data_IF_250895941880
#
_entry.id   IF_250895941880
#
_cell.length_a   1.000
_cell.length_b   1.000
_cell.length_c   1.000
_cell.angle_alpha   90.00
_cell.angle_beta   90.00
_cell.angle_gamma   90.00
#
_symmetry.space_group_name_H-M   'P 1'
#
loop_
_entity.id
_entity.type
_entity.pdbx_description
1 polymer ?
#
# COMPACT_ATOMS: atom_id res chain seq x y z
N UNK A 1 5.86 -6.69 -33.18
CA UNK A 1 5.91 -5.92 -31.90
C UNK A 1 6.90 -6.14 -30.85
N UNK A 2 6.17 -6.84 -30.26
CA UNK A 2 6.86 -7.70 -28.64
C UNK A 2 8.37 -8.31 -29.68
N UNK A 3 9.04 -8.42 -30.60
CA UNK A 3 9.90 -8.99 -30.41
C UNK A 3 11.02 -7.88 -30.82
N UNK A 4 10.47 -6.33 -31.14
CA UNK A 4 11.65 -5.44 -31.19
C UNK A 4 12.21 -4.52 -29.80
N UNK A 5 11.35 -4.74 -29.41
CA UNK A 5 11.63 -4.17 -27.44
C UNK A 5 13.07 -4.96 -27.13
N UNK A 6 13.40 -6.58 -27.04
CA UNK A 6 13.85 -6.67 -26.33
C UNK A 6 15.62 -7.24 -27.20
N UNK A 7 15.28 -6.28 -28.57
CA UNK A 7 16.90 -6.36 -29.44
C UNK A 7 17.42 -5.23 -29.25
N UNK A 8 16.49 -3.93 -29.11
CA UNK A 8 17.89 -3.41 -28.81
C UNK A 8 18.53 -2.69 -27.81
N UNK A 9 19.95 -2.88 -28.26
CA UNK A 9 21.09 -2.60 -26.96
C UNK A 9 21.27 -1.90 -26.44
N UNK A 10 20.98 -1.59 -24.95
CA UNK A 10 20.91 -0.67 -24.27
C UNK A 10 22.73 -0.04 -24.41
N UNK A 11 22.95 0.68 -24.34
CA UNK A 11 24.14 1.17 -23.96
C UNK A 11 24.25 2.78 -23.28
N UNK A 12 24.72 2.62 -22.64
CA UNK A 12 24.84 4.12 -21.38
C UNK A 12 26.72 4.63 -21.31
N UNK A 13 27.03 5.74 -21.80
CA UNK A 13 27.86 6.06 -21.88
C UNK A 13 29.19 5.24 -22.42
N UNK A 14 28.85 4.53 -23.63
CA UNK A 14 29.49 3.89 -24.05
C UNK A 14 29.33 2.05 -23.93
N UNK A 15 29.26 2.05 -22.36
CA UNK A 15 29.00 1.09 -21.84
C UNK A 15 27.68 0.21 -22.17
N UNK A 16 27.91 -0.92 -22.85
CA UNK A 16 26.49 -1.77 -23.18
C UNK A 16 25.90 -2.76 -21.80
N UNK A 17 24.82 -2.60 -21.58
CA UNK A 17 24.01 -3.82 -20.54
C UNK A 17 24.10 -4.12 -21.22
N UNK A 18 23.86 -5.32 -20.47
CA UNK A 18 23.74 -6.97 -21.46
C UNK A 18 22.11 -7.07 -21.14
N UNK A 19 21.40 -7.83 -22.45
CA UNK A 19 20.16 -8.40 -22.14
C UNK A 19 19.39 -9.04 -20.88
N UNK A 20 20.92 -9.96 -20.67
CA UNK A 20 20.67 -11.26 -19.63
C UNK A 20 20.92 -9.94 -18.41
N UNK A 21 21.32 -9.34 -18.33
CA UNK A 21 21.05 -8.03 -17.07
C UNK A 21 19.59 -7.80 -17.03
N UNK A 22 19.38 -7.01 -17.90
CA UNK A 22 17.92 -6.62 -17.97
C UNK A 22 16.76 -7.57 -17.68
N UNK A 23 16.62 -8.76 -18.14
CA UNK A 23 16.24 -9.70 -18.02
C UNK A 23 16.22 -10.63 -16.10
N UNK A 24 16.96 -10.20 -15.76
CA UNK A 24 17.06 -10.64 -14.39
C UNK A 24 16.33 -9.10 -13.26
N UNK A 25 16.81 -8.12 -13.87
CA UNK A 25 16.33 -6.75 -13.11
C UNK A 25 14.88 -7.18 -13.21
N UNK A 26 14.03 -7.21 -14.54
CA UNK A 26 12.75 -7.61 -15.16
C UNK A 26 12.10 -8.32 -13.96
N UNK A 27 12.38 -9.33 -13.40
CA UNK A 27 12.13 -9.76 -12.10
C UNK A 27 11.46 -9.17 -11.21
N UNK A 28 12.29 -7.99 -11.10
CA UNK A 28 12.01 -7.20 -9.42
C UNK A 28 10.92 -6.05 -10.24
N UNK A 29 10.34 -6.24 -11.54
CA UNK A 29 9.43 -4.93 -11.55
C UNK A 29 8.34 -5.54 -12.13
N UNK A 30 7.33 -5.12 -11.27
CA UNK A 30 5.74 -5.58 -11.60
C UNK A 30 5.24 -5.04 -12.17
N UNK A 31 4.78 -5.83 -13.35
CA UNK A 31 4.07 -4.69 -14.75
C UNK A 31 3.14 -5.86 -14.95
N UNK A 32 2.29 -5.24 -15.90
CA UNK A 32 1.01 -5.61 -16.38
C UNK A 32 1.45 -6.72 -17.88
N UNK A 33 2.45 -6.93 -18.32
CA UNK A 33 2.99 -7.43 -19.42
C UNK A 33 4.78 -7.56 -19.75
N UNK A 34 5.59 -8.40 -20.04
CA UNK A 34 6.94 -8.16 -19.92
C UNK A 34 7.67 -7.29 -21.24
N UNK A 35 6.85 -6.70 -21.64
CA UNK A 35 7.60 -5.83 -22.51
C UNK A 35 7.81 -3.96 -21.35
N UNK A 36 6.68 -4.18 -20.72
CA UNK A 36 6.76 -3.20 -19.56
C UNK A 36 7.85 -3.03 -18.10
N UNK A 37 7.76 -4.59 -18.21
CA UNK A 37 8.62 -5.09 -16.70
C UNK A 37 10.39 -5.04 -17.11
N UNK A 38 10.21 -5.09 -19.05
CA UNK A 38 11.77 -5.28 -19.55
C UNK A 38 11.72 -3.43 -19.94
N UNK A 39 11.35 -2.62 -19.77
CA UNK A 39 11.64 -1.53 -20.22
C UNK A 39 11.31 -0.33 -18.71
N UNK A 40 10.91 -0.79 -18.09
CA UNK A 40 11.58 -0.25 -16.24
C UNK A 40 12.84 -0.92 -15.88
N UNK A 41 13.29 -2.44 -16.24
CA UNK A 41 14.38 -2.74 -15.72
C UNK A 41 15.46 -2.25 -16.56
N UNK A 42 15.05 -1.96 -17.80
CA UNK A 42 16.53 -1.19 -18.58
C UNK A 42 16.32 0.08 -18.23
N UNK A 43 15.07 0.65 -18.02
CA UNK A 43 15.41 2.32 -17.26
C UNK A 43 16.10 2.55 -15.78
N UNK A 44 15.57 0.99 -14.92
CA UNK A 44 16.43 0.81 -13.47
C UNK A 44 18.14 1.38 -14.06
N UNK A 45 18.47 -0.17 -14.47
CA UNK A 45 19.92 -0.21 -15.00
C UNK A 45 20.36 1.18 -15.71
N UNK A 46 19.97 1.88 -16.59
CA UNK A 46 20.54 2.88 -17.22
C UNK A 46 20.33 4.26 -15.93
N UNK A 47 19.81 4.01 -15.25
CA UNK A 47 20.23 5.10 -13.98
C UNK A 47 21.15 4.80 -13.04
N UNK A 48 20.52 3.97 -13.02
CA UNK A 48 22.09 2.74 -12.26
C UNK A 48 23.75 3.39 -12.73
N UNK A 49 23.60 2.88 -13.65
CA UNK A 49 24.72 2.99 -14.64
C UNK A 49 25.15 4.49 -14.41
N UNK A 50 24.39 5.46 -15.04
CA UNK A 50 25.02 7.02 -15.00
C UNK A 50 25.11 7.81 -13.23
N UNK A 51 24.65 7.08 -12.33
CA UNK A 51 25.04 7.35 -10.87
C UNK A 51 26.44 6.61 -10.87
N UNK A 52 26.63 5.26 -11.24
CA UNK A 52 27.76 4.74 -10.90
C UNK A 52 29.18 5.37 -11.79
N UNK A 53 28.31 5.98 -13.18
CA UNK A 53 29.52 6.66 -13.58
C UNK A 53 30.08 8.06 -13.21
N UNK A 54 29.03 8.91 -12.68
CA UNK A 54 28.90 9.84 -11.75
C UNK A 54 30.04 9.91 -10.78
N UNK A 55 29.30 8.74 -9.58
CA UNK A 55 30.35 8.58 -8.47
C UNK A 55 31.87 8.46 -8.67
N UNK A 56 32.07 7.46 -10.56
CA UNK A 56 33.51 7.41 -10.55
C UNK A 56 34.29 8.29 -11.24
N UNK A 57 33.65 9.20 -11.69
CA UNK A 57 33.96 10.90 -11.94
C UNK A 57 34.33 11.81 -10.91
N UNK A 58 33.58 11.39 -9.58
CA UNK A 58 33.70 12.34 -8.72
C UNK A 58 34.51 11.91 -7.82
N UNK A 59 34.67 10.68 -7.99
CA UNK A 59 36.27 9.30 -7.02
C UNK A 59 35.50 9.06 -6.11
N UNK A 60 34.25 9.36 -5.72
CA UNK A 60 33.20 8.47 -4.79
C UNK A 60 33.14 7.49 -4.57
N UNK A 61 33.96 6.44 -4.21
CA UNK A 61 34.14 5.19 -3.02
C UNK A 61 32.67 5.18 -1.81
N UNK A 62 32.18 4.17 -2.30
CA UNK A 62 31.11 3.38 -1.11
C UNK A 62 31.66 2.94 0.18
N UNK A 63 32.06 3.70 1.40
CA UNK A 63 32.58 3.64 2.49
C UNK A 63 31.12 2.59 3.30
N UNK A 64 31.36 1.56 3.91
CA UNK A 64 30.67 0.83 4.83
C UNK A 64 29.55 0.86 4.98
N UNK A 65 28.56 1.58 4.50
CA UNK A 65 27.02 2.10 4.81
C UNK A 65 26.57 0.70 4.96
N UNK A 66 25.76 0.31 6.05
CA UNK A 66 24.60 -0.23 5.99
C UNK A 66 23.04 -0.04 5.79
N UNK A 67 22.18 -0.81 5.73
CA UNK A 67 20.75 -0.77 5.24
C UNK A 67 20.13 -0.62 6.60
N UNK A 68 18.64 -0.21 6.99
CA UNK A 68 18.20 0.14 8.21
C UNK A 68 18.31 -0.99 9.26
N UNK A 69 18.30 -2.38 8.48
CA UNK A 69 18.51 -3.90 9.53
C UNK A 69 19.99 -3.86 10.02
N UNK A 70 20.86 -3.25 9.48
CA UNK A 70 22.35 -3.02 10.11
C UNK A 70 23.37 -4.65 9.12
N UNK A 71 22.46 -4.59 7.83
CA UNK A 71 23.46 -5.20 6.98
C UNK A 71 24.08 -4.82 6.25
N UNK A 72 25.45 -4.76 5.86
CA UNK A 72 26.29 -4.05 4.45
C UNK A 72 25.74 -4.30 3.16
N UNK A 73 25.49 -2.71 2.35
CA UNK A 73 25.15 -2.93 1.76
C UNK A 73 26.08 -3.08 0.23
N UNK A 74 25.33 -4.06 -0.40
CA UNK A 74 26.44 -3.91 -1.91
C UNK A 74 27.12 -2.81 -2.35
N UNK A 75 28.34 -3.28 -3.05
CA UNK A 75 29.46 -1.89 -2.94
C UNK A 75 28.79 -0.87 -4.07
N UNK A 76 28.13 -1.15 -4.99
CA UNK A 76 27.38 -0.65 -6.11
C UNK A 76 26.18 0.24 -5.52
N UNK A 77 25.94 -0.37 -4.47
CA UNK A 77 24.51 0.72 -3.46
C UNK A 77 25.07 1.46 -2.84
N UNK A 78 25.81 1.25 -1.87
CA UNK A 78 26.89 1.99 -1.36
C UNK A 78 27.52 2.97 -2.16
N UNK A 79 27.75 2.72 -2.99
CA UNK A 79 28.09 4.38 -3.75
C UNK A 79 27.31 5.58 -4.24
N UNK A 80 26.05 4.73 -5.16
CA UNK A 80 25.40 5.13 -5.19
C UNK A 80 24.74 6.36 -3.80
N UNK A 81 24.95 5.42 -2.62
CA UNK A 81 24.50 6.10 -1.45
C UNK A 81 24.86 7.07 -1.12
N UNK A 82 26.34 7.10 -1.24
CA UNK A 82 27.43 7.86 -0.81
C UNK A 82 27.47 9.07 -1.78
N UNK A 83 27.35 8.94 -3.09
CA UNK A 83 26.88 9.99 -4.17
C UNK A 83 25.78 10.83 -3.92
N UNK A 84 25.00 10.38 -3.54
CA UNK A 84 23.38 10.77 -3.64
C UNK A 84 23.52 12.02 -2.30
N UNK A 85 23.87 11.67 -0.81
CA UNK A 85 24.50 12.00 0.39
C UNK A 85 25.20 12.80 0.21
N UNK A 86 26.22 13.16 -1.16
CA UNK A 86 26.73 14.14 -1.55
C UNK A 86 26.79 15.03 -2.22
N UNK A 87 25.67 14.73 -3.32
CA UNK A 87 25.48 15.98 -4.33
C UNK A 87 24.05 16.12 -4.15
N UNK A 88 22.81 15.87 -3.44
CA UNK A 88 21.81 15.84 -3.10
C UNK A 88 21.62 16.63 -1.93
N UNK A 89 20.80 17.70 -2.12
CA UNK A 89 21.06 18.88 -0.88
C UNK A 89 19.46 18.60 -1.02
N UNK A 90 18.31 19.04 0.42
CA UNK A 90 17.00 18.76 0.48
C UNK A 90 16.95 19.32 1.74
N UNK A 91 16.19 20.73 1.51
CA UNK A 91 15.90 21.36 2.95
C UNK A 91 14.89 20.63 3.61
N UNK A 92 15.03 20.78 5.44
CA UNK A 92 14.23 19.84 5.97
C UNK A 92 13.11 20.69 5.97
N UNK A 93 12.00 19.99 6.43
CA UNK A 93 10.37 20.33 6.47
C UNK A 93 10.34 21.23 7.88
N UNK A 94 10.63 22.12 8.33
CA UNK A 94 10.00 23.42 9.15
C UNK A 94 8.22 23.22 9.69
N UNK A 95 8.71 23.15 10.53
CA UNK A 95 6.67 23.58 11.17
C UNK A 95 5.95 24.38 10.23
N UNK A 96 6.29 25.47 10.14
CA UNK A 96 5.55 26.67 9.26
C UNK A 96 5.08 25.77 8.00
N UNK A 97 6.13 25.10 7.42
CA UNK A 97 5.81 24.35 6.15
C UNK A 97 4.75 22.99 6.20
N UNK A 98 4.95 22.74 7.27
CA UNK A 98 4.03 21.24 7.44
C UNK A 98 2.63 21.89 8.10
N UNK A 99 2.70 23.18 8.44
CA UNK A 99 1.06 23.72 8.98
C UNK A 99 0.49 23.80 7.85
N UNK A 100 1.55 24.59 6.85
CA UNK A 100 0.75 24.92 5.76
C UNK A 100 0.13 23.68 4.65
N UNK A 101 0.97 22.75 5.14
CA UNK A 101 0.66 21.60 4.52
C UNK A 101 -0.59 21.07 5.01
N UNK A 102 -0.68 21.17 6.13
CA UNK A 102 -1.82 20.66 7.04
C UNK A 102 -3.39 21.34 6.83
N UNK A 103 -3.15 22.08 6.90
CA UNK A 103 -3.94 23.60 6.35
C UNK A 103 -4.71 23.53 4.98
N UNK A 104 -4.06 23.14 4.04
CA UNK A 104 -4.54 23.04 2.73
C UNK A 104 -4.73 21.82 2.69
N UNK A 105 -4.62 20.74 3.25
CA UNK A 105 -4.69 19.28 3.32
C UNK A 105 -5.65 18.76 4.10
N UNK A 106 -6.44 19.36 4.87
CA UNK A 106 -7.05 19.19 6.01
C UNK A 106 -8.03 17.37 6.24
N UNK A 107 -8.40 17.43 5.23
CA UNK A 107 -9.36 16.04 4.91
C UNK A 107 -8.30 14.96 4.92
N UNK A 108 -7.19 14.92 4.37
CA UNK A 108 -6.05 13.62 4.39
C UNK A 108 -5.99 13.73 6.17
N UNK A 109 -6.38 14.47 7.27
CA UNK A 109 -6.18 14.27 9.06
C UNK A 109 -7.01 14.24 9.12
N UNK A 110 -8.20 13.50 9.18
CA UNK A 110 -8.76 13.03 9.83
C UNK A 110 -8.91 11.20 10.04
N UNK A 111 -9.31 11.11 11.48
CA UNK A 111 -9.30 9.54 12.05
C UNK A 111 -10.09 8.78 10.76
N UNK A 112 -9.54 7.83 10.89
CA UNK A 112 -10.92 6.75 10.25
C UNK A 112 -12.42 6.66 10.74
N UNK A 113 -13.46 6.12 10.68
CA UNK A 113 -14.40 5.93 11.07
C UNK A 113 -14.19 4.83 11.74
N UNK A 114 -15.34 4.61 12.50
CA UNK A 114 -14.57 3.34 13.66
C UNK A 114 -16.76 2.97 14.19
N UNK A 115 -16.85 1.55 13.58
CA UNK A 115 -17.81 1.28 14.17
C UNK A 115 -17.69 -0.03 15.20
N UNK A 116 -18.74 0.13 16.09
CA UNK A 116 -18.86 -1.23 16.96
C UNK A 116 -19.91 -2.36 16.08
N UNK A 117 -19.39 -3.63 16.20
CA UNK A 117 -19.90 -4.56 15.03
C UNK A 117 -20.04 -5.89 16.21
N UNK A 118 -21.20 -6.32 15.51
CA UNK A 118 -21.56 -7.64 16.45
C UNK A 118 -21.97 -8.27 15.43
N UNK A 119 -21.66 -9.55 15.22
CA UNK A 119 -21.83 -10.63 14.41
C UNK A 119 -22.45 -12.09 14.56
N UNK A 120 -23.27 -13.10 14.00
CA UNK A 120 -23.46 -14.41 14.03
C UNK A 120 -23.07 -14.47 12.64
N UNK A 121 -21.73 -15.68 13.17
CA UNK A 121 -21.79 -16.39 11.90
C UNK A 121 -22.25 -17.77 11.38
N UNK A 122 -22.56 -18.20 10.37
CA UNK A 122 -23.27 -19.64 10.22
C UNK A 122 -22.28 -20.21 9.05
N UNK A 123 -21.36 -20.60 9.46
CA UNK A 123 -19.82 -21.45 8.81
C UNK A 123 -20.50 -21.93 7.59
N UNK A 124 -20.14 -21.73 6.92
CA UNK A 124 -20.19 -22.47 5.41
C UNK A 124 -19.12 -21.96 4.47
N UNK A 125 -18.56 -23.26 3.58
CA UNK A 125 -17.59 -23.38 2.49
C UNK A 125 -18.37 -22.26 1.15
N UNK A 126 -17.21 -21.56 0.42
CA UNK A 126 -17.76 -20.92 -0.49
C UNK A 126 -18.23 -21.92 -1.91
N UNK A 127 -17.58 -23.09 -1.66
CA UNK A 127 -17.47 -24.25 -3.00
C UNK A 127 -18.89 -24.95 -1.97
N UNK A 128 -19.57 -25.00 -1.27
CA UNK A 128 -20.31 -25.93 -0.73
C UNK A 128 -21.95 -25.19 -0.80
N UNK A 129 -22.40 -25.76 -2.10
CA UNK A 129 -23.50 -24.77 -2.41
C UNK A 129 -24.84 -25.25 -1.30
N UNK A 130 -24.94 -26.13 -0.60
CA UNK A 130 -25.62 -26.97 0.05
C UNK A 130 -25.65 -26.44 1.76
N UNK A 131 -24.68 -26.55 1.81
CA UNK A 131 -24.33 -25.34 2.78
C UNK A 131 -24.27 -24.27 2.92
N UNK A 132 -24.20 -23.68 2.24
CA UNK A 132 -24.30 -21.58 2.08
C UNK A 132 -26.07 -21.34 1.58
N UNK A 133 -26.97 -22.86 0.78
CA UNK A 133 -28.19 -23.02 1.15
C UNK A 133 -28.36 -22.88 2.74
N UNK A 134 -28.16 -23.24 3.75
CA UNK A 134 -28.80 -23.92 4.65
C UNK A 134 -28.44 -22.93 5.39
N UNK A 135 -26.67 -22.36 5.51
CA UNK A 135 -26.64 -21.00 6.50
C UNK A 135 -27.53 -19.99 5.91
N UNK A 136 -27.76 -19.71 4.72
CA UNK A 136 -27.89 -18.34 4.49
C UNK A 136 -29.85 -18.64 5.38
N UNK A 137 -30.33 -19.95 5.02
CA UNK A 137 -31.95 -20.45 5.39
C UNK A 137 -31.40 -19.65 7.48
N UNK A 138 -30.47 -20.29 7.62
CA UNK A 138 -30.62 -19.94 9.52
C UNK A 138 -30.19 -18.31 9.53
N UNK A 139 -29.50 -17.92 8.92
CA UNK A 139 -29.35 -16.45 8.70
C UNK A 139 -30.94 -15.66 8.67
N UNK A 140 -31.42 -15.72 7.67
CA UNK A 140 -32.66 -15.45 7.65
C UNK A 140 -33.54 -15.44 8.11
N UNK A 141 -33.63 -16.62 9.37
CA UNK A 141 -34.65 -17.13 10.25
C UNK A 141 -33.95 -16.13 11.70
N UNK A 142 -32.55 -15.65 11.58
CA UNK A 142 -31.84 -15.31 12.90
C UNK A 142 -32.22 -13.50 12.68
N UNK A 143 -32.01 -13.39 11.76
CA UNK A 143 -32.53 -11.52 11.14
C UNK A 143 -34.08 -11.47 11.63
N UNK A 144 -35.13 -12.33 10.92
CA UNK A 144 -36.26 -11.95 11.64
C UNK A 144 -36.88 -12.13 12.59
N UNK A 145 -35.91 -13.01 13.85
CA UNK A 145 -36.39 -13.11 15.23
C UNK A 145 -35.68 -11.48 15.48
N UNK A 146 -34.49 -11.19 14.95
CA UNK A 146 -33.95 -10.33 15.58
C UNK A 146 -34.60 -8.39 15.63
N UNK A 147 -35.63 -8.84 14.37
CA UNK A 147 -36.38 -7.40 14.05
C UNK A 147 -37.70 -7.32 14.84
N UNK A 148 -37.94 -8.63 15.20
CA UNK A 148 -39.13 -9.02 16.53
C UNK A 148 -38.68 -8.33 17.74
N UNK A 149 -37.21 -8.93 17.87
CA UNK A 149 -36.59 -8.86 19.60
C UNK A 149 -34.96 -8.24 19.27
N UNK A 150 -34.98 -7.34 19.05
CA UNK A 150 -33.13 -6.70 18.96
C UNK A 150 -32.58 -7.46 20.12
N UNK A 151 -33.09 -7.61 21.32
CA UNK A 151 -32.50 -7.50 22.73
C UNK A 151 -31.75 -8.88 22.31
N UNK A 152 -32.06 -9.68 21.58
CA UNK A 152 -31.72 -11.41 21.75
C UNK A 152 -30.46 -11.71 20.62
N UNK A 153 -29.38 -10.38 20.55
CA UNK A 153 -28.70 -11.29 19.46
C UNK A 153 -27.69 -11.54 20.32
N UNK A 154 -26.99 -11.34 21.30
CA UNK A 154 -26.29 -11.85 22.07
C UNK A 154 -26.66 -13.47 22.88
N UNK A 155 -27.87 -13.85 22.70
CA UNK A 155 -28.18 -15.03 23.18
C UNK A 155 -27.80 -15.88 21.61
N UNK A 156 -28.60 -15.13 20.69
CA UNK A 156 -28.20 -15.88 19.52
C UNK A 156 -27.30 -16.11 18.32
N UNK A 157 -26.31 -15.16 19.28
CA UNK A 157 -24.47 -15.39 18.37
C UNK A 157 -23.98 -16.31 19.95
N UNK A 158 -24.74 -16.65 20.80
CA UNK A 158 -23.99 -17.77 21.95
C UNK A 158 -24.21 -19.21 20.83
N UNK A 159 -25.69 -19.25 20.85
CA UNK A 159 -26.31 -20.16 20.62
C UNK A 159 -26.19 -20.63 18.67
N UNK A 160 -25.92 -20.08 18.39
CA UNK A 160 -25.88 -20.29 16.68
C UNK A 160 -24.58 -19.53 16.01
N UNK A 161 -23.74 -19.38 16.65
CA UNK A 161 -22.17 -18.40 16.01
C UNK A 161 -21.25 -19.14 15.98
N UNK A 162 -20.52 -19.58 14.60
CA UNK A 162 -19.26 -20.85 14.71
C UNK A 162 -18.29 -19.46 15.23
N UNK A 163 -18.21 -18.13 14.95
CA UNK A 163 -17.16 -17.41 15.39
C UNK A 163 -16.53 -17.35 16.79
N UNK A 164 -15.49 -17.36 17.30
CA UNK A 164 -15.19 -17.38 18.76
C UNK A 164 -16.13 -16.20 19.13
N UNK A 165 -16.30 -15.12 18.97
CA UNK A 165 -16.82 -13.98 19.35
C UNK A 165 -18.08 -14.41 20.03
N UNK A 166 -18.71 -15.30 19.77
CA UNK A 166 -20.19 -15.94 20.49
C UNK A 166 -19.47 -15.40 22.22
N UNK A 167 -18.97 -15.61 22.55
CA UNK A 167 -18.48 -16.13 24.05
C UNK A 167 -18.87 -14.73 24.38
N UNK A 168 -18.24 -13.78 23.94
CA UNK A 168 -18.80 -12.06 23.91
C UNK A 168 -20.07 -11.93 23.49
N UNK A 169 -20.96 -12.68 22.85
CA UNK A 169 -22.37 -12.01 22.22
C UNK A 169 -22.08 -11.94 20.62
N UNK A 170 -21.10 -11.78 20.31
CA UNK A 170 -21.06 -11.65 18.80
C UNK A 170 -20.33 -10.64 19.07
N UNK A 171 -19.67 -9.73 20.04
CA UNK A 171 -19.40 -8.30 20.05
C UNK A 171 -17.47 -8.90 19.48
N UNK A 172 -17.15 -7.96 18.15
CA UNK A 172 -15.79 -7.58 17.30
C UNK A 172 -15.58 -6.45 17.55
N UNK A 173 -15.95 -6.34 18.54
CA UNK A 173 -15.20 -4.71 19.02
C UNK A 173 -15.27 -3.61 17.86
N UNK A 174 -14.45 -2.57 17.88
CA UNK A 174 -14.60 -1.64 16.70
C UNK A 174 -14.50 -1.76 15.97
N UNK A 175 -14.95 -1.74 14.34
CA UNK A 175 -14.34 -1.88 13.10
C UNK A 175 -13.68 -0.73 12.36
N UNK A 176 -12.47 -0.68 11.80
CA UNK A 176 -11.76 -0.02 11.19
C UNK A 176 -12.13 -0.21 9.32
N UNK A 177 -11.95 0.79 8.46
CA UNK A 177 -11.70 0.33 7.40
C UNK A 177 -10.45 -0.41 6.90
N UNK A 178 -10.61 -1.43 6.27
CA UNK A 178 -9.65 -2.55 6.06
C UNK A 178 -9.15 -3.83 7.25
N UNK A 179 -9.97 -3.83 8.41
CA UNK A 179 -9.71 -4.73 9.69
C UNK A 179 -10.61 -5.57 9.09
N UNK A 180 -11.29 -6.23 7.93
CA UNK A 180 -12.25 -7.53 7.78
C UNK A 180 -12.02 -7.65 5.87
N UNK A 181 -13.21 -8.45 5.90
CA UNK A 181 -13.73 -8.92 4.36
C UNK A 181 -14.17 -7.54 3.74
N UNK A 182 -13.56 -7.39 2.93
CA UNK A 182 -14.44 -6.48 1.96
C UNK A 182 -15.85 -6.47 1.65
N UNK A 183 -16.18 -7.39 1.71
CA UNK A 183 -18.26 -7.68 1.77
C UNK A 183 -18.82 -7.27 3.22
N UNK A 184 -18.04 -8.55 4.50
CA UNK A 184 -18.27 -7.55 5.58
C UNK A 184 -18.43 -6.04 5.92
N UNK A 185 -17.37 -5.49 5.49
CA UNK A 185 -16.81 -4.00 5.81
C UNK A 185 -18.30 -3.10 5.22
N UNK A 186 -18.13 -3.72 3.79
CA UNK A 186 -19.69 -2.96 2.64
C UNK A 186 -20.71 -2.96 4.05
N UNK A 187 -20.92 -3.97 4.25
CA UNK A 187 -22.24 -4.41 5.07
C UNK A 187 -22.41 -3.55 6.27
N UNK A 188 -21.50 -3.73 7.04
CA UNK A 188 -21.13 -3.08 8.66
C UNK A 188 -21.31 -1.51 7.91
N UNK A 189 -20.42 -0.93 7.45
CA UNK A 189 -20.27 0.59 6.79
C UNK A 189 -21.78 1.19 6.50
N UNK A 190 -22.45 0.76 5.77
CA UNK A 190 -23.82 0.93 5.34
C UNK A 190 -25.00 0.83 6.50
N UNK A 191 -24.88 0.49 7.53
CA UNK A 191 -25.82 0.10 8.51
C UNK A 191 -26.02 1.58 9.48
N UNK A 192 -27.01 1.76 10.05
CA UNK A 192 -26.62 2.56 11.05
C UNK A 192 -26.66 2.15 12.42
N UNK A 193 -26.50 3.00 13.80
CA UNK A 193 -26.53 2.75 14.60
C UNK A 193 -27.24 1.54 15.52
N UNK A 194 -27.21 0.64 16.24
CA UNK A 194 -28.15 -0.33 16.26
C UNK A 194 -29.05 -1.33 15.37
N UNK A 195 -28.77 -0.95 14.28
CA UNK A 195 -29.31 -1.79 12.72
C UNK A 195 -28.99 -2.62 12.92
N UNK A 196 -29.60 -3.89 12.36
CA UNK A 196 -29.29 -5.48 12.02
C UNK A 196 -29.43 -5.56 10.47
N UNK A 197 -28.65 -6.30 9.75
CA UNK A 197 -28.63 -6.40 8.32
C UNK A 197 -29.87 -6.67 7.43
N UNK A 198 -30.54 -6.34 7.19
CA UNK A 198 -31.58 -6.79 6.18
C UNK A 198 -31.93 -8.28 6.05
N UNK A 199 -30.54 -8.33 4.99
CA UNK A 199 -30.21 -9.37 4.30
C UNK A 199 -29.09 -9.90 5.01
N UNK A 200 -28.44 -11.52 4.70
CA UNK A 200 -27.63 -12.29 5.15
C UNK A 200 -26.12 -11.83 4.00
N UNK A 201 -25.31 -11.74 5.22
CA UNK A 201 -23.74 -11.35 4.27
C UNK A 201 -22.81 -12.21 4.11
N UNK A 202 -22.79 -12.83 2.76
CA UNK A 202 -22.09 -13.85 2.31
C UNK A 202 -20.16 -13.32 1.97
N UNK A 203 -19.54 -13.75 2.65
CA UNK A 203 -18.02 -14.06 2.99
C UNK A 203 -17.38 -15.78 2.66
N UNK A 204 -16.61 -15.92 2.59
CA UNK A 204 -15.65 -16.76 2.12
C UNK A 204 -15.20 -17.64 3.79
N UNK A 205 -15.84 -16.74 5.10
CA UNK A 205 -15.67 -18.03 5.70
C UNK A 205 -17.47 -18.12 6.62
N UNK A 206 -18.27 -18.18 5.38
CA UNK A 206 -19.45 -18.26 5.32
C UNK A 206 -20.55 -17.38 5.27
N UNK A 207 -21.94 -17.28 5.90
CA UNK A 207 -23.17 -16.56 6.10
C UNK A 207 -23.03 -15.57 7.48
N UNK A 208 -22.99 -14.33 7.41
CA UNK A 208 -23.37 -13.56 8.42
C UNK A 208 -24.27 -12.72 8.95
N UNK A 209 -24.73 -12.78 9.93
CA UNK A 209 -26.27 -11.51 10.47
C UNK A 209 -25.12 -10.27 10.84
N UNK A 210 -25.36 -9.42 10.91
CA UNK A 210 -24.27 -8.06 11.39
C UNK A 210 -25.15 -7.26 12.16
N UNK A 211 -25.02 -6.70 12.93
CA UNK A 211 -25.58 -5.44 13.55
C UNK A 211 -24.29 -4.69 14.10
N UNK A 212 -24.56 -3.37 13.71
CA UNK A 212 -23.80 -2.15 13.86
C UNK A 212 -24.32 -1.71 15.06
N UNK A 213 -23.27 -1.33 16.22
CA UNK A 213 -23.03 -0.39 17.19
C UNK A 213 -22.82 0.77 16.98
N UNK A 214 -22.15 1.63 18.25
CA UNK A 214 -22.08 2.68 18.22
C UNK A 214 -20.96 3.23 17.27
N UNK A 215 -21.50 4.32 16.62
CA UNK A 215 -20.34 4.89 15.33
C UNK A 215 -19.46 5.70 15.93
N UNK A 216 -18.06 5.83 15.55
CA UNK A 216 -17.47 7.07 15.73
C UNK A 216 -17.04 8.06 14.67
N UNK A 217 -17.43 8.80 14.33
CA UNK A 217 -17.48 9.97 13.01
C UNK A 217 -16.06 9.87 12.88
N UNK A 218 -15.08 9.82 11.83
CA UNK A 218 -13.99 10.96 11.17
C UNK A 218 -13.71 11.91 11.98
N UNK A 219 -12.99 12.15 12.97
CA UNK A 219 -12.50 13.67 13.59
C UNK A 219 -11.63 13.96 12.83
N UNK A 220 -11.17 15.67 12.71
CA UNK A 220 -9.86 16.21 12.17
C UNK A 220 -8.93 15.95 13.54
N UNK A 221 -7.96 15.33 13.31
CA UNK A 221 -6.70 15.49 14.18
C UNK A 221 -6.10 16.65 14.04
N UNK A 222 -5.76 16.98 15.41
CA UNK A 222 -4.97 17.96 15.78
C UNK A 222 -3.40 18.02 15.13
N UNK A 223 -2.64 19.32 14.60
CA UNK A 223 -1.70 19.14 13.91
C UNK A 223 -0.55 18.91 14.70
N UNK A 224 -0.53 19.11 15.64
CA UNK A 224 0.35 18.53 16.32
C UNK A 224 0.13 17.01 16.67
N UNK A 225 -0.09 16.04 16.52
CA UNK A 225 -0.54 15.10 15.99
C UNK A 225 0.09 14.40 14.99
N UNK A 226 0.58 15.06 14.08
CA UNK A 226 0.19 14.56 12.60
C UNK A 226 1.52 15.57 12.29
N UNK A 227 1.82 16.64 13.07
CA UNK A 227 3.35 17.29 12.15
C UNK A 227 4.17 16.67 12.19
N UNK A 228 4.98 15.41 12.62
CA UNK A 228 6.24 15.41 12.25
C UNK A 228 5.98 14.08 10.99
N UNK A 229 4.82 13.52 10.94
CA UNK A 229 4.21 12.43 9.84
C UNK A 229 4.37 13.87 8.37
N UNK A 230 3.98 14.42 8.50
CA UNK A 230 3.33 15.33 7.65
C UNK A 230 5.17 16.04 7.51
N UNK A 231 6.27 16.64 8.06
CA UNK A 231 7.18 16.84 7.97
C UNK A 231 8.05 15.66 7.13
N UNK A 232 8.34 14.39 7.81
CA UNK A 232 9.02 13.13 6.87
C UNK A 232 8.09 12.99 5.80
N UNK A 233 7.09 13.35 5.25
CA UNK A 233 6.37 13.06 3.69
C UNK A 233 6.62 14.14 3.20
N UNK A 234 7.05 15.28 3.75
CA UNK A 234 7.30 16.30 2.54
C UNK A 234 9.14 16.29 2.16
N UNK A 235 9.81 15.74 3.42
CA UNK A 235 11.10 15.70 3.30
C UNK A 235 11.43 14.77 2.09
N UNK A 236 10.43 13.46 2.12
CA UNK A 236 10.83 12.06 1.03
C UNK A 236 10.25 12.61 -0.17
N UNK A 237 9.15 13.42 0.05
CA UNK A 237 8.74 13.81 -1.32
C UNK A 237 9.65 15.14 -2.01
N UNK A 238 10.43 15.67 -1.61
CA UNK A 238 11.57 16.71 -1.39
C UNK A 238 12.83 15.76 -2.30
N UNK A 239 13.53 15.13 -1.63
CA UNK A 239 14.27 14.19 -1.84
C UNK A 239 13.97 13.12 -3.02
N UNK A 240 12.99 12.90 -2.91
CA UNK A 240 12.67 12.48 -4.32
C UNK A 240 12.48 12.67 -5.44
N UNK A 241 12.09 14.11 -5.48
CA UNK A 241 12.22 14.59 -6.50
C UNK A 241 13.35 15.58 -6.72
N UNK A 242 14.48 15.75 -5.71
CA UNK A 242 16.08 16.26 -5.72
C UNK A 242 16.39 15.16 -7.16
N UNK A 243 16.60 13.91 -6.16
CA UNK A 243 16.83 12.74 -7.03
C UNK A 243 16.48 12.79 -8.72
N UNK A 244 15.32 12.57 -9.07
CA UNK A 244 14.38 12.64 -10.45
C UNK A 244 15.78 13.54 -11.17
N UNK A 245 15.10 15.00 -10.23
CA UNK A 245 16.13 16.16 -11.36
C UNK A 245 17.62 15.85 -11.54
N UNK A 246 18.23 15.53 -10.38
CA UNK A 246 19.88 15.09 -10.52
C UNK A 246 19.77 14.12 -11.72
N UNK A 247 18.94 12.96 -11.47
CA UNK A 247 19.33 11.58 -12.68
C UNK A 247 18.97 12.43 -14.30
N UNK A 248 18.15 13.46 -14.36
CA UNK A 248 17.55 13.97 -15.40
C UNK A 248 18.71 14.89 -16.00
N UNK A 249 19.54 15.65 -14.78
CA UNK A 249 20.75 16.60 -15.57
C UNK A 249 21.67 15.03 -16.04
N UNK A 250 21.82 14.03 -15.34
CA UNK A 250 22.97 13.40 -16.11
C UNK A 250 22.88 12.63 -16.93
N UNK A 251 21.56 12.47 -16.82
CA UNK A 251 20.87 11.82 -18.42
C UNK A 251 21.01 12.93 -19.82
N UNK A 252 20.54 14.20 -19.57
CA UNK A 252 21.11 14.89 -20.42
C UNK A 252 22.29 15.58 -20.65
N UNK A 253 23.10 14.99 -20.18
CA UNK A 253 24.95 15.14 -20.19
C UNK A 253 25.66 13.92 -20.64
N UNK A 254 24.30 12.83 -20.36
CA UNK A 254 25.47 11.00 -21.10
C UNK A 254 24.49 11.12 -22.12
N UNK A 255 25.42 9.83 -22.56
CA UNK A 255 25.18 9.61 -24.12
C UNK A 255 24.38 7.58 -23.85
N UNK A 256 22.75 7.88 -23.80
CA UNK A 256 21.82 6.64 -23.88
C UNK A 256 21.19 6.23 -24.70
N UNK A 257 21.51 5.00 -25.43
CA UNK A 257 20.41 4.69 -26.24
C UNK A 257 19.67 2.77 -25.90
N UNK A 258 19.16 2.70 -27.30
CA UNK A 258 18.44 1.57 -26.02
C UNK A 258 16.65 1.58 -25.56
N UNK A 259 16.82 2.82 -24.70
CA UNK A 259 15.91 3.20 -23.83
C UNK A 259 15.13 4.61 -23.75
N UNK A 260 14.36 5.54 -23.84
CA UNK A 260 13.78 6.31 -23.38
C UNK A 260 14.00 6.76 -21.82
N UNK A 261 14.78 7.58 -21.14
CA UNK A 261 14.26 7.86 -19.81
C UNK A 261 12.78 8.35 -19.40
N UNK A 262 11.78 7.59 -19.22
CA UNK A 262 10.59 8.81 -18.65
C UNK A 262 10.76 9.77 -17.53
N UNK A 263 9.91 10.84 -17.25
CA UNK A 263 10.05 11.36 -16.02
C UNK A 263 10.49 10.62 -15.29
N UNK A 264 11.96 10.60 -14.81
CA UNK A 264 12.18 10.03 -13.36
C UNK A 264 11.59 10.30 -12.03
N UNK A 265 10.17 9.89 -11.97
CA UNK A 265 9.34 10.17 -10.54
C UNK A 265 8.76 8.82 -10.48
N UNK A 266 9.12 7.50 -11.65
CA UNK A 266 8.32 6.51 -11.20
C UNK A 266 9.28 5.60 -11.07
N UNK A 267 10.83 5.21 -11.15
CA UNK A 267 11.81 4.30 -11.71
C UNK A 267 12.77 4.08 -10.09
N UNK A 268 12.72 5.01 -8.81
CA UNK A 268 13.61 4.92 -7.79
C UNK A 268 12.99 4.97 -6.30
N UNK A 269 11.85 4.00 -6.46
CA UNK A 269 10.79 4.20 -5.42
C UNK A 269 10.78 2.27 -5.30
N UNK A 270 11.24 1.75 -5.29
CA UNK A 270 10.79 0.20 -4.51
C UNK A 270 11.95 -0.18 -3.22
#
# INVERSE_FOLDING_TARGET
MVDEVFKERLVVNGREILADAIAAEAQHHPAPDAASAWQAAAEALAIRQLLLDEADRLGIEGSSLTDDEGRPLMPEEARIEALLAAEVQTPKADAATARRFYDTHRERFRSAPLVEAEHILFAASPDDTLACGLATGDARMAIRRLQAEPTDFAELARKHSACPAKERGGNLGQIGPGQTVAEFEQALFALSEGEVCSEPVKTRFGVHVIRAGRRLEPRQLPFEMVQQRIADYLEEASWRRAIAQYVAILAGQGEISGVALGDAQGALVQ
#
